data_IF_633619019435
#
_entry.id   IF_633619019435
#
_cell.length_a   1.000
_cell.length_b   1.000
_cell.length_c   1.000
_cell.angle_alpha   90.00
_cell.angle_beta   90.00
_cell.angle_gamma   90.00
#
_symmetry.space_group_name_H-M   'P 1'
#
loop_
_entity.id
_entity.type
_entity.pdbx_description
1 polymer ?
#
# COMPACT_ATOMS: atom_id res chain seq x y z
N UNK A 1 -7.79 17.61 -0.27
CA UNK A 1 -7.86 16.40 0.78
C UNK A 1 -7.37 16.77 1.73
N UNK A 2 -8.33 16.59 2.92
CA UNK A 2 -7.31 16.96 4.51
C UNK A 2 -6.56 15.47 5.06
N UNK A 3 -5.37 15.45 4.86
CA UNK A 3 -4.87 13.74 5.40
C UNK A 3 -4.48 14.15 6.71
N UNK A 4 -4.90 13.54 7.50
CA UNK A 4 -4.19 13.16 9.15
C UNK A 4 -2.86 13.27 8.97
N UNK A 5 -2.23 13.92 9.79
CA UNK A 5 -0.89 14.28 10.32
C UNK A 5 -0.76 12.65 10.64
N UNK A 6 1.15 12.43 10.54
CA UNK A 6 1.26 11.25 11.26
C UNK A 6 1.43 11.29 12.60
N UNK A 7 1.62 12.54 12.99
CA UNK A 7 1.81 12.70 14.75
C UNK A 7 0.80 11.97 15.59
N UNK A 8 -0.32 13.02 14.77
CA UNK A 8 -1.86 13.08 15.83
C UNK A 8 -2.48 11.59 15.45
N UNK A 9 -2.04 10.61 13.88
CA UNK A 9 -2.53 9.26 14.19
C UNK A 9 -1.59 8.35 15.77
N UNK A 10 -0.88 8.99 15.30
CA UNK A 10 0.43 8.52 16.77
C UNK A 10 -0.14 8.42 17.96
N UNK A 11 -0.81 9.69 18.24
CA UNK A 11 -1.08 10.09 19.60
C UNK A 11 -2.36 9.49 19.92
N UNK A 12 -3.53 9.51 18.70
CA UNK A 12 -4.77 8.63 19.01
C UNK A 12 -4.57 7.02 19.24
N UNK A 13 -3.77 6.62 17.94
CA UNK A 13 -3.76 5.06 18.18
C UNK A 13 -2.84 4.86 19.33
N UNK A 14 -1.87 5.60 20.20
CA UNK A 14 -1.26 4.86 21.30
C UNK A 14 -1.98 5.17 23.00
N UNK A 15 -3.29 6.30 22.71
CA UNK A 15 -4.29 6.22 23.57
C UNK A 15 -4.91 5.17 24.51
N UNK A 16 -4.28 5.47 25.45
CA UNK A 16 -5.00 3.95 26.45
C UNK A 16 -6.75 3.29 26.19
N UNK A 17 -7.39 3.80 25.59
CA UNK A 17 -8.72 3.85 25.32
C UNK A 17 -8.69 3.29 23.94
N UNK A 18 -7.81 3.03 23.28
CA UNK A 18 -7.57 2.77 21.58
C UNK A 18 -7.11 1.46 21.94
N UNK A 19 -7.41 0.36 21.28
CA UNK A 19 -7.03 -1.10 21.41
C UNK A 19 -5.99 -1.65 20.52
N UNK A 20 -7.03 -0.84 18.82
CA UNK A 20 -5.63 -1.29 18.27
C UNK A 20 -5.95 0.29 16.85
N UNK A 21 -4.78 0.34 16.00
CA UNK A 21 -5.88 1.28 14.93
C UNK A 21 -5.20 0.90 13.63
N UNK A 22 -5.80 0.81 12.20
CA UNK A 22 -5.22 0.56 11.02
C UNK A 22 -5.19 1.75 10.33
N UNK A 23 -3.81 1.71 9.79
CA UNK A 23 -3.55 3.55 8.90
C UNK A 23 -3.82 2.97 7.80
N UNK A 24 -4.44 4.05 7.13
CA UNK A 24 -5.16 3.86 5.72
C UNK A 24 -4.40 5.12 4.76
N UNK A 25 -3.58 4.65 3.89
CA UNK A 25 -3.22 5.65 2.70
C UNK A 25 -4.04 5.46 1.40
N UNK A 26 -4.16 6.54 0.74
CA UNK A 26 -4.98 5.82 -0.71
C UNK A 26 -4.23 7.16 -1.64
N UNK A 27 -4.01 6.79 -2.50
CA UNK A 27 -3.59 7.84 -3.97
C UNK A 27 -3.19 7.12 -5.35
N UNK A 28 -2.94 6.02 -5.33
CA UNK A 28 -1.98 5.31 -6.39
C UNK A 28 -3.35 3.85 -7.22
N UNK A 29 -3.18 3.82 -7.93
CA UNK A 29 -3.74 2.42 -8.38
C UNK A 29 -2.56 1.60 -9.30
N UNK A 30 -3.31 0.14 -10.08
CA UNK A 30 -2.82 -0.26 -10.97
C UNK A 30 -3.50 -1.13 -11.98
N UNK A 31 -3.43 -0.30 -12.73
CA UNK A 31 -4.58 -1.27 -14.41
C UNK A 31 -5.61 -0.97 -13.98
N UNK A 32 -6.78 0.21 -13.40
CA UNK A 32 -7.76 0.14 -13.03
C UNK A 32 -8.22 -0.06 -11.19
N UNK A 33 -7.31 -0.80 -10.89
CA UNK A 33 -7.50 -1.41 -9.25
C UNK A 33 -6.90 -0.39 -8.35
N UNK A 34 -7.78 -0.03 -7.20
CA UNK A 34 -6.97 0.74 -6.16
C UNK A 34 -5.90 0.45 -5.06
N UNK A 35 -4.52 1.03 -5.50
CA UNK A 35 -3.26 0.37 -3.82
C UNK A 35 -4.01 1.29 -2.55
N UNK A 36 -3.61 0.22 -1.30
CA UNK A 36 -4.32 0.79 -0.50
C UNK A 36 -2.37 0.53 0.25
N UNK A 37 -1.93 1.48 1.13
CA UNK A 37 -1.50 1.68 2.30
C UNK A 37 -1.58 1.59 3.66
N UNK A 38 -0.74 0.38 3.98
CA UNK A 38 -1.36 0.17 5.62
C UNK A 38 -0.36 -0.43 6.41
N UNK A 39 -0.21 -1.23 7.23
CA UNK A 39 0.24 -1.68 8.48
C UNK A 39 -0.08 -3.10 8.67
N UNK A 40 0.81 -3.83 9.58
CA UNK A 40 0.44 -5.18 9.68
C UNK A 40 -1.26 -5.01 10.58
N UNK A 41 -1.49 -4.33 11.47
CA UNK A 41 -2.91 -4.01 12.02
C UNK A 41 -3.71 -4.39 10.99
N UNK A 42 -3.41 -4.07 9.70
CA UNK A 42 -4.96 -4.51 8.98
C UNK A 42 -4.85 -5.93 8.79
N UNK A 43 -3.45 -6.70 8.53
CA UNK A 43 -4.02 -8.14 8.59
C UNK A 43 -4.23 -8.88 9.78
N UNK A 44 -3.91 -8.43 10.73
CA UNK A 44 -4.51 -8.86 12.00
C UNK A 44 -5.84 -8.62 12.77
N UNK A 45 -6.31 -7.27 12.58
CA UNK A 45 -7.54 -6.87 13.32
C UNK A 45 -8.29 -6.58 12.36
N UNK A 46 -8.25 -6.54 10.66
CA UNK A 46 -9.67 -6.19 10.28
C UNK A 46 -10.47 -7.21 9.66
N UNK A 47 -11.50 -6.98 9.73
CA UNK A 47 -12.75 -8.54 9.72
C UNK A 47 -13.65 -8.05 9.05
N UNK A 48 -14.33 -8.83 8.54
CA UNK A 48 -15.67 -8.92 6.74
C UNK A 48 -16.32 -9.87 7.87
N UNK A 49 -17.64 -9.41 7.02
CA UNK A 49 -18.98 -10.51 7.29
C UNK A 49 -19.33 -10.67 8.89
N UNK A 50 -19.19 -11.54 9.18
CA UNK A 50 -19.67 -12.67 10.85
C UNK A 50 -18.08 -12.39 11.15
N UNK A 51 -17.29 -11.12 11.27
CA UNK A 51 -15.97 -11.44 12.03
C UNK A 51 -14.73 -11.60 12.03
N UNK A 52 -15.03 -12.72 9.77
CA UNK A 52 -14.07 -13.08 9.29
C UNK A 52 -12.56 -12.23 9.49
N UNK A 53 -11.72 -13.16 10.17
CA UNK A 53 -10.50 -12.46 9.28
C UNK A 53 -9.76 -12.64 8.49
N UNK A 54 -8.77 -11.77 7.48
CA UNK A 54 -8.19 -11.86 5.82
C UNK A 54 -7.32 -13.00 6.06
N UNK A 55 -7.13 -13.81 5.50
CA UNK A 55 -6.69 -15.16 5.25
C UNK A 55 -5.79 -15.26 3.92
N UNK A 56 -4.62 -15.70 3.60
CA UNK A 56 -4.19 -15.98 3.00
C UNK A 56 -4.08 -17.22 1.84
N UNK A 57 -4.17 -17.02 0.85
CA UNK A 57 -4.22 -17.96 -0.19
C UNK A 57 -3.12 -18.37 -0.56
N UNK A 58 -1.84 -17.80 -0.59
CA UNK A 58 -0.76 -17.48 -0.83
C UNK A 58 0.14 -17.13 0.04
N UNK A 59 1.06 -17.34 -0.31
CA UNK A 59 2.08 -15.90 0.32
C UNK A 59 2.09 -15.74 1.37
N UNK A 60 2.58 -14.47 1.85
CA UNK A 60 2.81 -13.88 2.73
C UNK A 60 2.42 -12.53 3.29
N UNK A 61 1.92 -12.11 4.43
CA UNK A 61 1.80 -10.62 4.46
C UNK A 61 3.52 -9.74 3.98
N UNK A 62 3.27 -8.13 3.65
CA UNK A 62 4.34 -7.65 3.02
C UNK A 62 5.30 -7.82 4.38
N UNK A 63 6.72 -7.50 4.74
CA UNK A 63 7.62 -7.29 5.71
C UNK A 63 8.04 -6.45 5.54
N UNK A 64 9.87 -6.33 5.72
CA UNK A 64 10.37 -5.46 5.58
C UNK A 64 11.59 -4.47 4.62
N UNK A 65 10.92 -4.96 3.26
CA UNK A 65 11.22 -4.16 1.80
C UNK A 65 10.02 -3.63 1.89
N UNK A 66 10.26 -2.28 1.57
CA UNK A 66 8.76 -1.35 0.90
C UNK A 66 8.39 -1.87 -0.02
N UNK A 67 8.86 -2.49 -1.37
CA UNK A 67 8.47 -2.87 -2.41
C UNK A 67 7.76 -4.60 -2.78
N UNK A 68 7.25 -4.51 -1.61
CA UNK A 68 6.48 -6.06 -1.59
C UNK A 68 4.74 -5.51 -1.79
N UNK A 69 3.90 -6.31 -2.31
CA UNK A 69 2.75 -6.18 -2.81
C UNK A 69 1.79 -7.19 -2.01
N UNK A 70 0.88 -7.55 -1.47
CA UNK A 70 -0.58 -8.43 -1.26
C UNK A 70 -1.63 -7.81 -2.46
N UNK A 71 -2.14 -9.00 -2.70
CA UNK A 71 -3.04 -8.86 -3.66
C UNK A 71 -4.10 -9.12 -2.80
N UNK A 72 -5.42 -8.42 -3.19
CA UNK A 72 -6.95 -9.06 -3.25
C UNK A 72 -7.15 -10.02 -4.69
N UNK A 73 -7.65 -10.76 -3.72
CA UNK A 73 -8.12 -12.44 -5.12
C UNK A 73 -8.64 -12.27 -6.18
N UNK A 74 -9.40 -10.41 -5.96
CA UNK A 74 -9.74 -10.87 -7.94
C UNK A 74 -8.70 -10.11 -8.74
N UNK A 75 -8.04 -9.09 -8.08
CA UNK A 75 -6.61 -8.27 -8.46
C UNK A 75 -5.62 -9.69 -9.35
N UNK A 76 -5.42 -10.36 -8.21
CA UNK A 76 -4.41 -11.61 -9.07
C UNK A 76 -5.42 -12.49 -10.09
N UNK A 77 -6.45 -12.58 -9.70
CA UNK A 77 -7.62 -13.81 -10.96
C UNK A 77 -7.37 -12.94 -12.40
N UNK A 78 -7.87 -11.72 -12.00
CA UNK A 78 -8.23 -10.79 -13.15
C UNK A 78 -6.67 -10.42 -13.95
N UNK A 79 -5.83 -10.11 -13.45
CA UNK A 79 -4.37 -9.85 -13.99
C UNK A 79 -3.52 -10.71 -14.16
N UNK A 80 -3.65 -11.82 -13.71
CA UNK A 80 -2.57 -13.08 -13.89
C UNK A 80 -1.87 -13.04 -13.24
N UNK A 81 -1.65 -12.47 -11.87
CA UNK A 81 -0.39 -12.54 -10.99
C UNK A 81 -0.56 -13.81 -10.50
N UNK A 82 1.17 -14.14 -10.44
CA UNK A 82 1.30 -15.29 -9.04
C UNK A 82 2.62 -14.96 -8.35
N UNK A 83 2.45 -15.23 -7.03
CA UNK A 83 4.12 -15.08 -5.92
C UNK A 83 4.99 -14.47 -6.72
N UNK A 84 5.99 -13.89 -6.77
CA UNK A 84 7.17 -13.07 -7.38
C UNK A 84 6.81 -12.73 -8.67
N UNK A 85 5.79 -12.24 -9.27
CA UNK A 85 5.70 -11.08 -10.23
C UNK A 85 5.90 -9.71 -9.44
N UNK A 86 6.39 -9.10 -10.71
CA UNK A 86 6.31 -7.60 -10.88
C UNK A 86 5.39 -7.03 -11.23
N UNK A 87 5.47 -5.97 -10.56
CA UNK A 87 3.97 -4.61 -10.94
C UNK A 87 4.19 -3.70 -10.60
N UNK A 88 4.42 -2.12 -11.36
CA UNK A 88 4.80 -1.27 -11.50
C UNK A 88 3.26 -0.36 -10.92
N UNK A 89 3.09 0.54 -10.01
CA UNK A 89 1.95 1.33 -9.44
C UNK A 89 1.89 2.80 -10.41
N UNK A 90 0.73 3.11 -10.20
CA UNK A 90 0.30 4.67 -11.40
C UNK A 90 0.00 5.35 -10.41
N UNK A 91 0.30 6.62 -10.17
CA UNK A 91 0.15 7.22 -9.43
C UNK A 91 -1.45 7.68 -10.02
N UNK A 92 -2.25 8.09 -8.89
CA UNK A 92 -3.87 8.34 -9.21
C UNK A 92 -4.71 7.18 -9.42
N UNK A 93 -5.91 7.22 -9.36
CA UNK A 93 -7.44 5.83 -9.60
C UNK A 93 -7.38 5.86 -10.54
N UNK A 94 -7.22 7.09 -11.88
CA UNK A 94 -7.93 6.95 -13.23
C UNK A 94 -7.18 5.76 -13.69
N UNK A 95 -8.09 4.96 -14.75
CA UNK A 95 -7.67 3.82 -15.16
C UNK A 95 -6.40 4.20 -16.57
N UNK A 96 -6.11 5.20 -17.00
CA UNK A 96 -5.11 5.76 -17.76
C UNK A 96 -4.46 6.95 -16.95
N UNK A 97 -3.23 6.06 -15.90
CA UNK A 97 -2.27 7.30 -15.22
C UNK A 97 -1.74 7.65 -16.19
N UNK A 98 -0.96 8.67 -16.56
CA UNK A 98 0.02 9.00 -17.33
C UNK A 98 1.47 9.49 -16.37
N UNK A 99 1.49 8.82 -15.12
CA UNK A 99 2.56 8.89 -14.36
C UNK A 99 3.00 7.41 -13.66
N UNK A 100 3.71 6.74 -13.89
CA UNK A 100 4.42 5.70 -13.72
C UNK A 100 5.32 5.23 -12.44
N UNK A 101 5.44 4.89 -11.30
CA UNK A 101 6.67 4.16 -10.43
C UNK A 101 7.50 3.29 -11.43
N UNK A 102 7.89 3.33 -13.03
CA UNK A 102 8.44 2.34 -13.25
C UNK A 102 9.57 1.93 -12.85
N UNK A 103 10.53 2.61 -11.88
CA UNK A 103 11.91 2.94 -11.43
C UNK A 103 11.40 2.01 -10.06
N UNK A 104 10.44 1.50 -9.35
CA UNK A 104 10.38 1.08 -8.39
C UNK A 104 9.02 0.25 -8.28
N UNK A 105 9.44 -1.12 -8.83
CA UNK A 105 8.65 -1.93 -9.30
C UNK A 105 8.54 -2.87 -7.62
N UNK A 106 7.07 -3.35 -7.08
CA UNK A 106 6.70 -3.94 -6.68
C UNK A 106 6.82 -5.61 -6.71
N UNK A 107 6.80 -6.68 -5.39
CA UNK A 107 7.36 -7.75 -6.03
C UNK A 107 5.49 -8.97 -5.26
N UNK A 108 4.89 -8.94 -6.38
CA UNK A 108 4.08 -9.61 -5.23
C UNK A 108 4.41 -11.02 -4.29
N UNK A 109 4.00 -10.49 -3.12
CA UNK A 109 4.30 -11.58 -1.81
C UNK A 109 3.15 -12.61 -1.32
N UNK A 110 2.17 -11.93 -1.77
CA UNK A 110 0.84 -12.55 -0.96
C UNK A 110 -0.43 -12.27 -1.90
N UNK A 111 -1.57 -13.55 -1.91
CA UNK A 111 -2.52 -13.24 -2.10
C UNK A 111 -3.30 -13.54 -1.22
N UNK A 112 -4.64 -12.86 -1.45
CA UNK A 112 -5.90 -12.90 -0.13
C UNK A 112 -6.92 -14.13 -0.80
N UNK A 113 -6.98 -14.64 0.46
CA UNK A 113 -8.16 -15.69 -0.01
C UNK A 113 -9.55 -14.26 -0.28
N UNK A 114 -10.92 -15.21 -1.21
CA UNK A 114 -11.51 -14.44 -1.51
C UNK A 114 -12.50 -14.13 -0.49
N UNK A 115 -12.81 -12.81 -0.23
CA UNK A 115 -13.75 -11.77 0.84
C UNK A 115 -15.08 -12.14 0.29
N UNK A 116 -15.37 -11.64 -0.78
CA UNK A 116 -16.74 -11.04 -1.37
C UNK A 116 -16.91 -9.97 -0.96
N UNK A 117 -16.11 -8.57 -0.20
CA UNK A 117 -15.60 -7.59 -0.42
C UNK A 117 -14.94 -6.57 -1.11
N UNK A 118 -14.75 -5.07 -1.04
CA UNK A 118 -13.66 -4.37 -1.77
C UNK A 118 -12.22 -4.81 -1.31
N UNK A 119 -11.99 -5.53 -0.43
CA UNK A 119 -10.70 -5.92 -0.21
C UNK A 119 -10.16 -6.58 -1.54
N UNK A 120 -11.08 -7.85 -2.01
CA UNK A 120 -10.52 -8.41 -3.37
C UNK A 120 -9.79 -7.60 -4.30
N UNK A 121 -10.93 -6.57 -4.41
CA UNK A 121 -10.27 -5.64 -6.16
C UNK A 121 -9.31 -4.42 -5.27
N UNK A 122 -8.58 -5.00 -4.21
CA UNK A 122 -7.54 -3.85 -3.83
C UNK A 122 -6.07 -4.43 -3.74
N UNK A 123 -4.92 -3.70 -3.78
CA UNK A 123 -3.69 -4.21 -3.73
C UNK A 123 -2.90 -3.25 -2.59
N UNK A 124 -2.41 -4.08 -1.76
CA UNK A 124 -2.28 -3.82 -0.39
C UNK A 124 -0.52 -3.85 -0.21
N UNK A 125 -0.17 -2.41 0.15
CA UNK A 125 1.56 -1.89 0.27
C UNK A 125 1.87 -1.61 1.54
N UNK A 126 2.68 -1.60 2.27
CA UNK A 126 3.25 -1.08 3.16
C UNK A 126 3.08 0.19 3.20
N UNK A 127 2.73 1.18 4.26
CA UNK A 127 3.03 2.75 4.12
C UNK A 127 4.65 3.28 4.33
N UNK A 128 5.40 2.53 4.43
CA UNK A 128 6.29 2.93 4.22
C UNK A 128 6.78 2.35 2.09
N UNK A 129 6.29 1.37 2.08
CA UNK A 129 5.82 1.58 0.45
C UNK A 129 5.06 2.54 -0.70
N UNK A 130 4.85 3.12 0.11
CA UNK A 130 3.34 4.33 -0.12
C UNK A 130 4.67 5.58 -0.24
N UNK A 131 5.33 5.77 0.79
CA UNK A 131 6.23 6.95 0.94
C UNK A 131 7.45 6.54 -0.08
N UNK A 132 7.76 5.07 -0.29
CA UNK A 132 9.19 4.85 -1.23
C UNK A 132 8.78 5.68 -2.57
N UNK A 133 7.58 4.81 -2.94
CA UNK A 133 7.49 5.71 -4.67
C UNK A 133 7.24 6.73 -4.96
N UNK A 134 7.22 8.04 -3.87
CA UNK A 134 6.93 9.21 -3.41
C UNK A 134 8.18 9.75 -3.66
N UNK A 135 9.55 9.57 -2.60
CA UNK A 135 9.90 9.78 -1.73
C UNK A 135 11.11 10.98 -2.81
N UNK A 136 11.03 10.67 -4.00
CA UNK A 136 11.77 12.06 -4.70
C UNK A 136 10.93 13.51 -5.53
N UNK A 137 9.28 12.71 -5.37
CA UNK A 137 8.39 13.73 -5.83
C UNK A 137 8.52 14.74 -5.55
N UNK A 138 8.40 15.75 -6.40
CA UNK A 138 8.64 17.81 -5.96
C UNK A 138 7.41 17.85 -6.46
N UNK A 139 6.20 18.52 -5.97
CA UNK A 139 5.13 19.50 -6.60
C UNK A 139 4.28 18.32 -7.04
N UNK A 140 3.75 16.81 -6.17
CA UNK A 140 3.17 15.88 -7.23
C UNK A 140 4.06 15.56 -8.60
N UNK A 141 5.12 15.95 -9.08
CA UNK A 141 6.16 15.73 -10.09
C UNK A 141 7.10 14.56 -9.49
N UNK A 142 7.77 13.81 -10.16
CA UNK A 142 8.96 13.00 -10.09
C UNK A 142 10.28 13.66 -10.12
N UNK A 143 10.60 13.93 -9.81
CA UNK A 143 12.26 14.56 -9.93
C UNK A 143 12.94 14.15 -11.13
N UNK A 144 13.57 14.94 -11.71
CA UNK A 144 14.48 14.21 -12.62
C UNK A 144 16.26 14.60 -12.64
N UNK A 145 16.85 13.76 -13.38
CA UNK A 145 18.24 13.84 -13.34
C UNK A 145 18.69 13.79 -11.87
N UNK A 146 19.65 14.34 -11.32
CA UNK A 146 20.41 14.17 -10.48
C UNK A 146 19.19 13.95 -8.67
N UNK A 147 18.01 14.62 -9.02
CA UNK A 147 17.20 14.69 -8.04
C UNK A 147 16.14 13.10 -7.35
N UNK A 148 16.90 12.32 -8.77
CA UNK A 148 15.97 10.81 -8.23
C UNK A 148 16.28 10.13 -7.90
N UNK A 149 15.33 9.16 -6.66
CA UNK A 149 15.88 8.44 -5.66
C UNK A 149 15.89 6.89 -6.40
N UNK A 150 16.46 5.99 -6.48
CA UNK A 150 16.75 4.20 -7.07
C UNK A 150 16.12 3.90 -5.62
N UNK A 151 14.86 2.76 -6.25
CA UNK A 151 14.74 1.83 -5.15
C UNK A 151 15.38 1.41 -4.48
N UNK A 152 16.36 1.05 -4.67
CA UNK A 152 17.81 0.90 -3.69
C UNK A 152 17.91 1.59 -2.56
N UNK A 153 18.57 3.05 -2.90
CA UNK A 153 18.60 4.30 -2.11
C UNK A 153 17.00 4.10 -1.34
N UNK A 154 15.67 4.05 -1.81
CA UNK A 154 14.65 4.31 -0.93
C UNK A 154 14.78 3.34 0.41
N UNK A 155 15.33 2.09 -0.11
CA UNK A 155 15.54 0.86 0.99
C UNK A 155 15.81 1.81 2.20
N UNK A 156 17.03 2.34 2.15
CA UNK A 156 17.82 2.60 3.16
C UNK A 156 17.56 4.13 3.66
N UNK A 157 16.20 4.69 3.16
CA UNK A 157 16.09 5.67 3.70
C UNK A 157 14.69 5.40 4.71
N UNK A 158 14.40 6.78 5.63
CA UNK A 158 13.49 7.13 6.50
C UNK A 158 12.10 7.04 5.86
N UNK A 159 11.00 5.92 6.16
CA UNK A 159 10.16 5.83 5.08
C UNK A 159 8.60 6.24 6.21
N UNK A 160 9.11 6.69 7.30
CA UNK A 160 8.00 7.42 8.04
C UNK A 160 7.16 8.24 7.40
N UNK A 161 5.63 8.09 7.29
CA UNK A 161 4.73 8.53 6.86
C UNK A 161 4.76 10.01 7.43
N UNK A 162 4.35 10.83 6.44
CA UNK A 162 4.18 12.36 6.76
C UNK A 162 2.53 12.25 7.44
N UNK A 163 1.83 12.04 6.64
CA UNK A 163 0.78 11.83 7.03
C UNK A 163 -0.28 10.64 6.05
N UNK A 164 -1.34 10.36 6.26
CA UNK A 164 -2.02 9.24 5.87
C UNK A 164 -3.82 9.83 5.48
N UNK A 165 -4.26 9.12 4.80
CA UNK A 165 -5.65 8.96 4.40
C UNK A 165 -7.26 9.36 5.20
N UNK A 166 -6.93 8.09 5.97
CA UNK A 166 -8.03 7.42 6.65
C UNK A 166 -7.04 6.80 8.21
N UNK A 167 -7.61 6.50 9.49
CA UNK A 167 -7.39 5.55 9.70
C UNK A 167 -9.19 4.19 10.82
N UNK A 168 -9.11 3.58 10.81
CA UNK A 168 -9.86 2.46 11.31
C UNK A 168 -9.39 2.01 13.01
#
# INVERSE_FOLDING_TARGET
TNNIRWDSYEELSNSKQVKWAIPISLGDSHRGYRVMGTNESYFEHYQFGRQQHLQMAEGRKFQTDPFEVVLGAEVADALKYKLGDKLVLAHGVAVVSLVKHDDKPFTVVGILKRTGTPVDRTLHISLGGMEAIHIDWQNGVPAHGAGRISADQARNMDLTPKAITAFM
#
